data_IF_785531945867
#
_entry.id   IF_785531945867
#
_cell.length_a   1.000
_cell.length_b   1.000
_cell.length_c   1.000
_cell.angle_alpha   90.00
_cell.angle_beta   90.00
_cell.angle_gamma   90.00
#
_symmetry.space_group_name_H-M   'P 1'
#
loop_
_entity.id
_entity.type
_entity.pdbx_description
1 polymer ?
#
# COMPACT_ATOMS: atom_id res chain seq x y z
N UNK A 1 15.36 -12.17 -37.63
CA UNK A 1 16.04 -11.65 -37.63
C UNK A 1 16.92 -12.37 -39.54
N UNK A 2 16.97 -13.41 -39.05
CA UNK A 2 17.21 -13.97 -40.46
C UNK A 2 16.53 -13.82 -41.29
N UNK A 3 15.24 -13.73 -41.54
CA UNK A 3 14.33 -13.02 -42.85
C UNK A 3 14.20 -11.63 -43.71
N UNK A 4 15.23 -10.65 -42.59
CA UNK A 4 15.58 -9.23 -43.29
C UNK A 4 16.90 -9.09 -43.51
N UNK A 5 18.10 -10.48 -43.91
CA UNK A 5 18.94 -10.48 -44.58
C UNK A 5 19.65 -9.19 -45.97
N UNK A 6 18.17 -9.51 -46.76
CA UNK A 6 18.15 -9.06 -47.86
C UNK A 6 17.86 -7.44 -47.75
N UNK A 7 17.26 -6.67 -46.85
CA UNK A 7 16.71 -5.52 -47.00
C UNK A 7 18.09 -4.51 -46.73
N UNK A 8 17.60 -3.08 -48.08
CA UNK A 8 18.89 -2.94 -47.72
C UNK A 8 18.56 -1.57 -47.84
N UNK A 9 17.84 -1.04 -46.70
CA UNK A 9 16.97 -0.27 -45.95
C UNK A 9 17.45 0.12 -44.39
N UNK A 10 16.92 1.75 -43.72
CA UNK A 10 17.60 1.22 -42.44
C UNK A 10 16.32 0.43 -41.66
N UNK A 11 16.60 0.15 -40.50
CA UNK A 11 15.78 -0.90 -39.63
C UNK A 11 15.72 -0.05 -38.33
N UNK A 12 14.57 0.06 -37.30
CA UNK A 12 14.48 0.73 -36.37
C UNK A 12 14.10 -0.58 -35.53
N UNK A 13 14.35 -0.72 -34.23
CA UNK A 13 14.10 -1.95 -33.73
C UNK A 13 14.02 -0.94 -32.08
N UNK A 14 12.63 -0.67 -31.62
CA UNK A 14 12.10 -0.37 -30.10
C UNK A 14 12.25 -1.64 -28.95
N UNK A 15 13.26 -1.34 -27.71
CA UNK A 15 12.51 -2.50 -27.16
C UNK A 15 12.80 -1.66 -25.62
N UNK A 16 12.02 -2.35 -24.61
CA UNK A 16 12.51 -1.93 -23.08
C UNK A 16 13.88 -2.48 -22.78
N UNK A 17 13.96 -3.29 -23.17
CA UNK A 17 15.16 -4.05 -22.56
C UNK A 17 16.46 -4.12 -23.56
N UNK A 18 17.79 -4.02 -22.65
CA UNK A 18 18.77 -3.95 -23.51
C UNK A 18 19.15 -5.39 -24.55
N UNK A 19 19.68 -4.92 -25.47
CA UNK A 19 19.65 -6.29 -27.03
C UNK A 19 21.15 -6.12 -26.70
N UNK A 20 21.45 -7.46 -25.96
CA UNK A 20 23.12 -8.23 -26.24
C UNK A 20 23.71 -8.74 -26.92
N UNK A 21 22.81 -9.06 -28.19
CA UNK A 21 22.70 -10.03 -28.92
C UNK A 21 23.79 -9.47 -30.37
N UNK A 22 24.78 -9.69 -30.21
CA UNK A 22 25.60 -9.02 -31.43
C UNK A 22 24.56 -9.90 -33.02
N UNK A 23 24.47 -8.73 -33.93
CA UNK A 23 24.00 -9.75 -35.10
C UNK A 23 25.30 -9.91 -35.97
N UNK A 24 25.26 -11.01 -36.59
CA UNK A 24 26.63 -11.99 -37.02
C UNK A 24 25.95 -11.15 -38.76
N UNK A 25 27.23 -10.65 -39.57
CA UNK A 25 27.22 -10.07 -40.44
C UNK A 25 27.61 -8.78 -40.52
N UNK A 26 28.11 -7.78 -41.55
CA UNK A 26 28.44 -6.85 -41.96
C UNK A 26 27.74 -5.47 -41.58
N UNK A 27 26.69 -5.95 -41.24
CA UNK A 27 25.48 -4.66 -40.53
C UNK A 27 26.02 -3.86 -39.20
N UNK A 28 26.30 -2.69 -39.27
CA UNK A 28 25.99 -1.48 -38.55
C UNK A 28 25.08 -1.00 -37.58
N UNK A 29 24.98 -2.06 -35.74
CA UNK A 29 24.14 -2.14 -35.24
C UNK A 29 24.53 -0.57 -34.31
N UNK A 30 23.67 0.09 -34.35
CA UNK A 30 23.75 1.60 -33.44
C UNK A 30 22.68 1.88 -32.69
N UNK A 31 23.31 1.08 -31.11
CA UNK A 31 22.62 1.82 -30.07
C UNK A 31 21.88 2.98 -29.83
N UNK A 32 20.66 3.12 -29.61
CA UNK A 32 19.90 4.82 -29.09
C UNK A 32 19.61 4.24 -27.55
N UNK A 33 19.95 4.96 -27.06
CA UNK A 33 19.05 4.62 -25.49
C UNK A 33 18.74 6.41 -25.06
N UNK A 34 17.04 5.83 -25.14
CA UNK A 34 16.29 7.16 -25.28
C UNK A 34 15.96 7.02 -23.33
N UNK A 35 16.62 8.34 -23.24
CA UNK A 35 16.36 8.46 -21.65
C UNK A 35 14.90 8.71 -21.28
N UNK A 36 14.50 8.20 -19.64
CA UNK A 36 13.36 8.77 -19.66
C UNK A 36 13.25 10.66 -19.13
N UNK A 37 11.70 10.78 -19.10
CA UNK A 37 11.36 12.44 -19.28
C UNK A 37 11.98 12.89 -18.13
N UNK A 38 12.57 14.00 -17.99
CA UNK A 38 12.71 15.13 -17.06
C UNK A 38 11.22 15.09 -16.31
N UNK A 39 11.30 16.27 -15.59
CA UNK A 39 10.24 16.95 -15.10
C UNK A 39 10.03 18.05 -16.04
N UNK A 40 11.15 18.71 -16.51
CA UNK A 40 10.39 19.79 -17.86
C UNK A 40 9.58 19.11 -18.83
N UNK A 41 10.35 17.98 -19.23
CA UNK A 41 9.75 17.15 -20.67
C UNK A 41 8.48 16.97 -20.09
N UNK A 42 8.49 16.51 -18.86
CA UNK A 42 6.75 16.09 -18.88
C UNK A 42 5.94 17.47 -18.46
N UNK A 43 5.72 18.20 -18.44
CA UNK A 43 5.61 19.70 -17.78
C UNK A 43 4.78 20.04 -19.45
N UNK A 44 6.12 20.03 -20.82
CA UNK A 44 6.04 20.33 -22.05
C UNK A 44 5.07 18.99 -22.35
N UNK A 45 4.89 18.35 -22.28
CA UNK A 45 4.23 17.03 -22.94
C UNK A 45 2.78 17.44 -22.30
N UNK A 46 2.59 17.72 -21.42
CA UNK A 46 1.22 17.69 -20.34
C UNK A 46 0.53 18.70 -21.18
N UNK A 47 1.03 19.97 -21.00
CA UNK A 47 0.36 21.59 -21.98
C UNK A 47 0.41 20.89 -23.34
N UNK A 48 1.21 20.44 -23.86
CA UNK A 48 1.24 20.21 -25.10
C UNK A 48 -0.42 19.48 -25.46
N UNK A 49 -0.69 18.39 -24.80
CA UNK A 49 -1.41 17.28 -25.01
C UNK A 49 -3.15 17.43 -24.68
N UNK A 50 -3.06 18.51 -23.49
CA UNK A 50 -4.61 19.17 -22.98
C UNK A 50 -4.59 20.69 -23.46
N UNK A 51 -5.44 20.13 -24.61
CA UNK A 51 -6.23 21.32 -25.22
C UNK A 51 -7.17 22.56 -24.50
N UNK A 52 -6.99 23.68 -24.90
CA UNK A 52 -7.66 24.61 -24.11
C UNK A 52 -9.02 24.41 -23.89
N UNK A 53 -9.81 23.60 -24.55
CA UNK A 53 -10.97 23.03 -23.90
C UNK A 53 -11.08 22.45 -22.69
N UNK A 54 -9.86 21.49 -22.30
CA UNK A 54 -9.75 20.38 -21.73
C UNK A 54 -9.14 20.54 -20.37
N UNK A 55 -8.87 22.00 -19.95
CA UNK A 55 -8.28 22.87 -19.23
C UNK A 55 -8.36 22.59 -17.88
N UNK A 56 -8.43 21.96 -16.87
CA UNK A 56 -9.23 22.92 -15.45
C UNK A 56 -8.82 23.82 -15.16
N UNK A 57 -9.76 24.67 -14.63
CA UNK A 57 -9.07 25.88 -14.23
C UNK A 57 -8.42 26.04 -13.17
N UNK A 58 -8.42 24.87 -12.55
CA UNK A 58 -7.24 24.88 -11.46
C UNK A 58 -5.69 24.45 -11.62
N UNK A 59 -5.85 24.11 -13.17
CA UNK A 59 -4.66 23.23 -13.49
C UNK A 59 -3.46 23.47 -12.78
N UNK A 60 -2.60 22.58 -12.54
CA UNK A 60 -1.10 22.44 -12.47
C UNK A 60 -0.06 21.49 -12.87
N UNK A 61 -0.09 22.44 -14.05
CA UNK A 61 0.94 21.27 -14.52
C UNK A 61 2.69 20.73 -14.08
N UNK A 62 3.32 21.40 -13.02
CA UNK A 62 4.06 20.81 -11.98
C UNK A 62 4.01 19.73 -11.57
N UNK A 63 2.57 20.64 -10.61
CA UNK A 63 1.83 18.88 -9.63
C UNK A 63 1.74 17.73 -10.72
N UNK A 64 1.00 17.83 -11.31
CA UNK A 64 1.34 16.59 -12.18
C UNK A 64 2.41 15.89 -12.85
N UNK A 65 3.47 16.92 -12.86
CA UNK A 65 4.84 15.95 -13.79
C UNK A 65 5.24 15.87 -12.59
N UNK A 66 5.03 15.61 -11.27
CA UNK A 66 6.02 15.31 -10.06
C UNK A 66 5.84 14.67 -9.95
N UNK A 67 3.49 14.16 -9.72
CA UNK A 67 3.08 13.33 -9.77
C UNK A 67 3.42 12.06 -9.93
N UNK A 68 3.11 12.16 -10.87
CA UNK A 68 3.10 11.20 -12.46
C UNK A 68 4.28 10.93 -13.30
N UNK A 69 5.36 10.26 -12.61
CA UNK A 69 6.53 10.02 -14.15
C UNK A 69 5.74 9.49 -14.97
N UNK A 70 5.14 9.72 -16.02
CA UNK A 70 4.61 9.10 -16.81
C UNK A 70 4.98 9.38 -18.54
N UNK A 71 5.14 8.13 -19.61
CA UNK A 71 5.74 8.36 -20.61
C UNK A 71 4.89 9.48 -21.34
N UNK A 72 5.52 9.56 -22.32
CA UNK A 72 4.56 10.98 -23.81
C UNK A 72 3.26 9.64 -23.85
N UNK A 73 3.74 8.39 -24.21
CA UNK A 73 2.35 7.86 -24.54
C UNK A 73 1.07 7.43 -23.48
N UNK A 74 1.66 7.32 -22.43
CA UNK A 74 0.78 7.20 -21.27
C UNK A 74 0.12 8.78 -20.55
N UNK A 75 0.63 9.75 -21.12
CA UNK A 75 0.12 10.94 -21.11
C UNK A 75 -0.94 11.17 -22.25
N UNK A 76 -0.73 10.79 -23.28
CA UNK A 76 -1.91 10.69 -24.07
C UNK A 76 -2.82 9.92 -23.80
N UNK A 77 -2.69 8.30 -23.01
CA UNK A 77 -3.97 7.82 -22.63
C UNK A 77 -4.50 8.27 -22.02
N UNK A 78 -3.79 9.19 -20.39
CA UNK A 78 -4.66 9.46 -19.96
C UNK A 78 -5.68 10.97 -20.29
N UNK A 79 -5.08 11.64 -21.48
CA UNK A 79 -5.76 12.72 -21.85
C UNK A 79 -7.07 12.42 -22.66
N UNK A 80 -6.80 11.32 -23.13
CA UNK A 80 -7.86 10.65 -23.95
C UNK A 80 -9.27 9.75 -22.86
N UNK A 81 -8.44 8.96 -22.19
CA UNK A 81 -9.55 8.49 -21.04
C UNK A 81 -10.21 9.87 -20.22
N UNK A 82 -9.52 10.61 -19.76
CA UNK A 82 -10.24 12.03 -19.01
C UNK A 82 -11.55 12.70 -20.08
N UNK A 83 -10.90 13.36 -21.39
CA UNK A 83 -12.02 13.32 -22.35
C UNK A 83 -12.96 12.32 -22.49
N UNK A 84 -12.92 11.26 -22.42
CA UNK A 84 -14.01 10.38 -22.43
C UNK A 84 -14.91 10.21 -21.08
N UNK A 85 -14.27 10.43 -20.01
CA UNK A 85 -14.88 10.63 -18.82
C UNK A 85 -15.74 12.13 -18.60
N UNK A 86 -15.36 13.02 -18.85
CA UNK A 86 -15.86 14.36 -19.49
C UNK A 86 -17.20 14.31 -20.04
N UNK A 87 -17.13 13.59 -21.38
CA UNK A 87 -17.74 13.45 -22.15
C UNK A 87 -19.57 12.74 -21.69
N UNK A 88 -18.94 11.33 -21.17
CA UNK A 88 -19.65 10.29 -20.29
C UNK A 88 -20.32 11.08 -19.31
N UNK A 89 -19.71 11.86 -18.29
CA UNK A 89 -20.78 12.81 -17.74
C UNK A 89 -21.29 13.62 -18.18
N UNK A 90 -21.07 14.56 -18.83
CA UNK A 90 -21.64 15.59 -19.15
C UNK A 90 -21.06 17.27 -18.50
N UNK A 91 -19.61 16.73 -17.72
CA UNK A 91 -18.94 17.61 -16.80
C UNK A 91 -17.84 18.60 -17.18
N UNK A 92 -17.91 19.88 -16.59
CA UNK A 92 -17.22 20.64 -17.24
C UNK A 92 -15.60 19.79 -16.71
N UNK A 93 -13.89 20.71 -17.31
CA UNK A 93 -12.77 20.12 -16.88
C UNK A 93 -12.29 20.48 -15.61
N UNK A 94 -11.82 19.70 -15.04
CA UNK A 94 -11.53 19.51 -13.88
C UNK A 94 -10.74 18.81 -13.15
N UNK A 95 -9.83 19.06 -12.44
CA UNK A 95 -8.77 18.07 -11.78
C UNK A 95 -8.64 16.73 -11.22
N UNK A 96 -10.05 16.82 -10.45
CA UNK A 96 -10.23 15.59 -9.91
C UNK A 96 -10.63 14.61 -10.69
N UNK A 97 -11.45 14.68 -12.13
CA UNK A 97 -11.25 13.46 -13.01
C UNK A 97 -10.17 13.45 -14.01
N UNK A 98 -9.21 14.43 -14.52
CA UNK A 98 -7.77 14.59 -14.80
C UNK A 98 -6.93 13.50 -13.74
N UNK A 99 -7.27 13.82 -12.54
CA UNK A 99 -5.99 12.72 -11.45
C UNK A 99 -6.91 11.42 -11.49
N UNK A 100 -8.12 10.82 -11.84
CA UNK A 100 -8.88 9.74 -11.54
C UNK A 100 -8.36 8.99 -12.77
N UNK A 101 -8.31 9.66 -14.25
CA UNK A 101 -7.75 9.10 -15.19
C UNK A 101 -6.18 8.55 -15.16
N UNK A 102 -5.41 9.43 -15.11
CA UNK A 102 -4.31 9.18 -14.45
C UNK A 102 -4.51 7.98 -14.00
N UNK A 103 -4.78 7.90 -12.47
CA UNK A 103 -4.72 6.68 -11.60
C UNK A 103 -4.73 5.41 -12.20
N UNK A 104 -6.14 5.60 -13.27
CA UNK A 104 -6.92 3.73 -13.93
C UNK A 104 -5.89 3.68 -14.55
N UNK A 105 -5.42 4.85 -15.69
CA UNK A 105 -4.19 4.30 -16.34
C UNK A 105 -3.37 3.17 -15.49
N UNK A 106 -2.67 3.84 -14.84
CA UNK A 106 -1.57 3.13 -13.84
C UNK A 106 -2.32 1.84 -13.11
N UNK A 107 -3.60 1.78 -13.26
CA UNK A 107 -4.24 0.67 -12.63
C UNK A 107 -3.99 -0.63 -13.52
N UNK A 108 -5.05 -0.17 -14.64
CA UNK A 108 -4.68 -1.12 -15.90
C UNK A 108 -3.55 -1.63 -16.26
N UNK A 109 -2.22 -0.90 -15.69
CA UNK A 109 -0.98 -1.56 -16.15
C UNK A 109 -0.18 -2.34 -14.95
N UNK A 110 -0.83 -1.76 -13.65
CA UNK A 110 -0.22 -3.02 -12.29
C UNK A 110 -0.77 -4.04 -12.81
N UNK A 111 -2.20 -4.37 -12.95
CA UNK A 111 -2.39 -5.43 -13.14
C UNK A 111 -3.56 -6.26 -12.20
N UNK A 112 -3.77 -7.78 -11.95
CA UNK A 112 -4.07 -8.19 -10.77
C UNK A 112 -2.94 -8.40 -10.03
N UNK A 113 -1.73 -8.28 -10.44
CA UNK A 113 -0.79 -8.24 -9.20
C UNK A 113 -0.36 -7.33 -8.05
N UNK A 114 -1.32 -6.05 -8.28
CA UNK A 114 -1.42 -5.28 -7.48
C UNK A 114 -2.66 -4.65 -7.52
N UNK A 115 -3.23 -4.22 -5.94
CA UNK A 115 -4.53 -4.25 -5.90
C UNK A 115 -4.88 -2.58 -5.07
N UNK A 116 -5.19 -1.48 -5.66
CA UNK A 116 -5.37 -0.28 -4.85
C UNK A 116 -6.27 -0.36 -3.71
N UNK A 117 -6.04 -0.07 -2.69
CA UNK A 117 -6.52 0.40 -1.37
C UNK A 117 -6.89 1.85 -1.41
N UNK A 118 -8.15 2.31 -1.19
CA UNK A 118 -8.50 3.25 -0.76
C UNK A 118 -8.05 3.93 0.71
N UNK A 119 -7.29 5.30 0.64
CA UNK A 119 -7.15 5.41 2.26
C UNK A 119 -8.08 6.28 2.84
N UNK A 120 -8.70 5.43 3.38
CA UNK A 120 -10.16 6.07 4.57
C UNK A 120 -9.57 6.88 6.12
N UNK A 121 -8.67 6.16 6.18
CA UNK A 121 -8.29 6.49 7.60
C UNK A 121 -7.30 7.96 7.84
N UNK A 122 -7.37 8.73 8.60
CA UNK A 122 -6.36 9.69 9.34
C UNK A 122 -5.24 9.51 10.26
N UNK A 123 -5.04 10.35 10.37
CA UNK A 123 -3.33 10.35 11.12
C UNK A 123 -4.33 10.66 12.63
N UNK A 124 -5.30 11.03 13.12
CA UNK A 124 -6.22 11.12 14.25
C UNK A 124 -6.62 9.71 14.36
N UNK A 125 -6.84 8.74 13.40
CA UNK A 125 -7.57 7.67 13.88
C UNK A 125 -6.67 6.60 14.39
N UNK A 126 -5.21 6.91 14.28
CA UNK A 126 -4.11 5.80 14.35
C UNK A 126 -3.84 6.11 15.96
N UNK A 127 -4.15 4.84 16.48
CA UNK A 127 -3.82 4.82 18.13
C UNK A 127 -2.58 3.58 18.25
N UNK A 128 -1.28 4.15 18.36
CA UNK A 128 -0.27 4.04 18.53
C UNK A 128 0.43 4.77 19.64
N UNK A 129 1.56 3.94 20.68
CA UNK A 129 2.20 4.47 21.31
C UNK A 129 3.07 5.89 20.50
N UNK A 130 3.20 6.58 21.25
CA UNK A 130 4.04 8.01 20.40
C UNK A 130 5.38 7.73 19.83
N UNK A 131 6.48 6.71 20.39
CA UNK A 131 7.60 6.69 19.74
C UNK A 131 7.73 5.68 18.38
N UNK A 132 6.17 5.05 18.58
CA UNK A 132 6.19 4.37 17.02
C UNK A 132 5.38 5.59 16.14
N UNK A 133 4.57 6.32 16.52
CA UNK A 133 4.07 7.44 15.69
C UNK A 133 4.80 8.52 14.77
N UNK A 134 5.92 8.38 16.34
CA UNK A 134 7.12 9.22 15.73
C UNK A 134 8.05 9.14 14.80
N UNK A 135 7.92 7.95 14.55
CA UNK A 135 8.91 7.12 13.48
C UNK A 135 7.79 6.74 12.51
N UNK A 136 6.82 6.79 12.18
CA UNK A 136 6.25 6.91 10.87
C UNK A 136 6.00 8.83 10.30
N UNK A 137 5.88 9.56 11.39
CA UNK A 137 6.28 10.83 11.05
C UNK A 137 7.28 11.11 10.10
N UNK A 138 8.01 10.71 10.91
CA UNK A 138 9.90 11.32 10.27
C UNK A 138 9.88 10.04 8.99
N UNK A 139 9.43 8.70 8.98
CA UNK A 139 9.30 8.52 7.44
C UNK A 139 8.35 9.14 6.44
N UNK A 140 7.04 10.35 6.94
CA UNK A 140 6.41 10.90 5.89
C UNK A 140 6.99 12.07 5.63
N UNK A 141 8.23 12.78 6.84
CA UNK A 141 8.99 13.93 6.48
C UNK A 141 10.14 13.55 5.57
N UNK A 142 10.64 12.65 5.59
CA UNK A 142 11.80 12.32 4.87
C UNK A 142 11.17 11.64 3.58
N UNK A 143 9.48 11.32 3.03
CA UNK A 143 9.30 11.09 1.42
C UNK A 143 8.68 12.65 1.00
N UNK A 144 7.94 13.87 2.11
CA UNK A 144 7.77 15.06 1.66
C UNK A 144 9.16 16.35 1.40
N UNK A 145 10.24 15.92 2.18
CA UNK A 145 11.37 16.81 2.01
C UNK A 145 12.50 15.83 1.08
N UNK A 146 12.12 14.81 0.52
CA UNK A 146 12.92 14.43 -0.44
C UNK A 146 13.74 15.19 -1.38
N UNK A 147 12.95 15.83 -2.06
CA UNK A 147 13.60 16.66 -3.74
C UNK A 147 14.22 17.99 -2.76
N UNK A 148 14.54 18.50 -1.59
CA UNK A 148 15.02 19.16 -0.96
C UNK A 148 16.13 18.74 -0.46
N UNK A 149 15.82 17.57 0.46
CA UNK A 149 17.66 16.88 0.36
C UNK A 149 18.21 16.67 -0.04
N UNK A 150 17.81 15.60 -1.31
CA UNK A 150 18.49 15.00 -1.84
C UNK A 150 18.77 16.14 -3.29
N UNK A 151 18.50 17.04 -3.98
CA UNK A 151 18.20 17.54 -4.97
C UNK A 151 19.00 19.04 -4.86
N UNK A 152 18.35 19.18 -3.97
CA UNK A 152 19.14 20.85 -3.52
C UNK A 152 20.12 21.19 -2.72
N UNK A 153 20.16 20.23 -1.67
CA UNK A 153 21.67 19.74 -0.74
C UNK A 153 22.34 19.06 -1.44
N UNK A 154 21.86 18.16 -2.52
CA UNK A 154 23.15 17.44 -3.60
C UNK A 154 23.28 15.93 -2.91
N UNK A 155 22.54 15.33 -1.60
CA UNK A 155 23.24 14.11 -1.57
C UNK A 155 22.91 12.70 -2.52
N UNK A 156 22.12 12.68 -3.64
CA UNK A 156 22.02 12.58 -4.87
C UNK A 156 23.50 12.47 -5.42
N UNK A 157 24.55 13.77 -5.71
CA UNK A 157 25.74 13.40 -6.01
C UNK A 157 26.71 11.92 -5.18
N UNK A 158 26.24 12.04 -3.97
CA UNK A 158 27.34 11.64 -3.10
C UNK A 158 26.21 9.83 -2.85
N UNK A 159 25.37 9.57 -2.85
CA UNK A 159 24.44 8.39 -2.77
C UNK A 159 23.68 7.93 -4.24
N UNK A 160 24.49 6.58 -4.16
CA UNK A 160 24.22 5.90 -5.61
C UNK A 160 22.79 5.04 -5.37
N UNK A 161 22.44 4.51 -4.54
CA UNK A 161 21.37 3.77 -3.82
C UNK A 161 20.41 4.35 -2.58
N UNK A 162 19.22 3.61 -2.34
CA UNK A 162 18.92 3.90 -0.96
C UNK A 162 18.19 4.73 -0.97
N UNK A 163 17.88 5.72 -2.10
CA UNK A 163 16.88 7.26 -1.93
C UNK A 163 15.82 7.04 -1.89
N UNK A 164 15.12 5.45 -1.63
CA UNK A 164 13.95 5.44 -0.65
C UNK A 164 13.53 5.47 -0.28
N UNK A 165 11.92 5.36 0.59
CA UNK A 165 11.77 4.58 1.85
C UNK A 165 11.09 3.57 2.40
N UNK A 166 12.05 2.84 2.52
CA UNK A 166 11.67 1.32 3.27
C UNK A 166 11.12 1.13 4.62
N UNK A 167 10.19 0.51 4.53
CA UNK A 167 9.99 0.11 5.97
C UNK A 167 9.09 -0.88 6.55
N UNK A 168 9.61 -1.51 7.34
CA UNK A 168 8.75 -2.91 7.98
C UNK A 168 8.01 -2.87 9.41
N UNK A 169 6.42 -3.15 8.87
CA UNK A 169 5.54 -2.98 10.21
C UNK A 169 5.41 -4.29 10.68
N UNK A 170 5.48 -4.23 12.07
CA UNK A 170 5.53 -5.89 12.52
C UNK A 170 5.01 -5.78 13.89
N UNK A 171 4.16 -7.23 14.12
CA UNK A 171 3.27 -7.21 15.55
C UNK A 171 2.19 -8.10 15.48
N UNK A 172 1.68 -8.48 16.41
CA UNK A 172 0.24 -9.34 16.48
C UNK A 172 -0.58 -8.74 14.89
N UNK A 173 -1.84 -10.13 14.57
CA UNK A 173 -2.44 -9.63 13.82
C UNK A 173 -3.74 -8.65 14.61
N UNK A 174 -4.29 -7.51 13.09
CA UNK A 174 -5.30 -6.96 14.00
C UNK A 174 -4.65 -5.67 14.95
N UNK A 175 -3.08 -5.03 15.27
CA UNK A 175 -3.02 -3.73 15.58
C UNK A 175 -2.52 -2.75 14.79
N UNK A 176 -3.25 -2.92 13.55
CA UNK A 176 -3.08 -1.93 12.80
C UNK A 176 -2.62 -1.79 11.52
N UNK A 177 -1.76 -2.33 11.08
CA UNK A 177 -0.47 -2.27 10.23
C UNK A 177 -1.16 -1.99 8.86
N UNK A 178 -1.88 -2.39 8.13
CA UNK A 178 -2.43 -2.03 7.17
C UNK A 178 -3.53 -0.59 7.57
N UNK A 179 -3.68 0.10 8.61
CA UNK A 179 -4.47 1.09 8.75
C UNK A 179 -3.23 2.25 8.60
N UNK A 180 -2.09 1.77 9.39
CA UNK A 180 -0.71 2.92 9.23
C UNK A 180 -0.40 3.09 8.13
N UNK A 181 -0.65 2.19 7.33
CA UNK A 181 -0.09 2.47 5.46
C UNK A 181 -1.54 3.10 4.64
N UNK A 182 -2.49 2.67 5.00
CA UNK A 182 -3.44 3.76 4.41
C UNK A 182 -3.36 5.14 5.07
N UNK A 183 -2.64 5.36 6.78
CA UNK A 183 -2.66 6.97 6.93
C UNK A 183 -1.90 7.19 6.61
N UNK A 184 -0.64 6.94 6.16
CA UNK A 184 0.50 7.47 5.29
C UNK A 184 0.08 8.20 4.29
N UNK A 185 -0.59 6.92 3.14
CA UNK A 185 -0.97 7.40 1.73
C UNK A 185 -1.51 8.56 1.67
N UNK A 186 -2.61 8.69 3.26
CA UNK A 186 -3.64 10.00 3.06
C UNK A 186 -2.64 11.42 3.40
N UNK A 187 -1.89 11.02 4.23
CA UNK A 187 -0.86 12.04 4.66
C UNK A 187 0.01 12.55 3.50
N UNK A 188 0.82 11.76 2.44
CA UNK A 188 1.22 11.99 1.52
C UNK A 188 1.01 12.32 0.50
N UNK A 189 -0.63 12.28 0.20
CA UNK A 189 -1.46 12.39 -1.32
C UNK A 189 -0.95 11.38 -2.23
N UNK A 190 -0.86 10.11 -1.95
CA UNK A 190 -0.38 9.14 -2.50
C UNK A 190 -1.10 8.38 -2.65
N UNK A 191 -0.93 7.26 -3.58
CA UNK A 191 -1.67 5.89 -3.68
C UNK A 191 -0.98 5.01 -3.05
N UNK A 192 -2.13 3.92 -3.03
CA UNK A 192 -1.43 2.97 -1.80
C UNK A 192 -1.88 1.26 -3.01
N UNK A 193 -0.63 0.81 -2.95
CA UNK A 193 -0.87 -0.47 -3.51
C UNK A 193 -0.84 -2.20 -2.82
N UNK A 194 -1.49 -2.47 -2.58
CA UNK A 194 -1.16 -3.68 -2.18
C UNK A 194 -0.69 -4.84 -2.98
N UNK A 195 0.28 -5.00 -2.96
CA UNK A 195 0.91 -6.25 -3.81
C UNK A 195 0.20 -8.24 -3.41
N UNK A 196 -0.32 -8.52 -4.31
CA UNK A 196 -1.05 -9.83 -3.92
C UNK A 196 0.34 -10.42 -4.22
N UNK A 197 1.10 -11.05 -3.13
CA UNK A 197 1.84 -11.68 -2.97
C UNK A 197 1.76 -13.52 -3.47
N UNK A 198 0.27 -14.23 -3.16
CA UNK A 198 0.27 -15.44 -3.67
C UNK A 198 0.32 -15.64 -5.25
N UNK A 199 -0.25 -14.26 -5.73
CA UNK A 199 -0.32 -14.10 -7.12
C UNK A 199 1.07 -13.75 -8.18
N UNK A 200 1.91 -13.55 -7.56
CA UNK A 200 3.26 -12.92 -7.95
C UNK A 200 4.28 -14.26 -7.67
N UNK A 201 4.24 -14.66 -6.78
CA UNK A 201 4.79 -15.99 -6.81
C UNK A 201 4.30 -17.32 -7.53
N UNK A 202 4.71 -17.50 -8.68
CA UNK A 202 4.70 -18.38 -9.85
C UNK A 202 5.23 -19.45 -9.21
N UNK A 203 5.16 -20.73 -9.92
CA UNK A 203 5.85 -22.13 -10.01
C UNK A 203 7.20 -21.75 -11.48
N UNK A 204 6.91 -20.80 -11.72
CA UNK A 204 7.55 -20.88 -13.53
C UNK A 204 9.06 -20.22 -13.01
N UNK A 205 10.11 -20.59 -13.21
CA UNK A 205 11.14 -19.94 -13.45
C UNK A 205 10.98 -18.03 -14.32
N UNK A 206 11.59 -17.24 -13.36
CA UNK A 206 11.62 -15.77 -13.92
C UNK A 206 10.42 -15.57 -13.85
N UNK A 207 9.41 -15.82 -13.34
CA UNK A 207 7.96 -15.55 -13.81
C UNK A 207 7.51 -14.01 -12.55
N UNK A 208 7.71 -14.74 -11.74
CA UNK A 208 8.19 -13.77 -10.06
C UNK A 208 8.67 -12.59 -10.35
N UNK A 209 10.12 -12.71 -10.59
CA UNK A 209 10.85 -11.83 -10.71
C UNK A 209 10.34 -10.57 -12.25
N UNK A 210 9.78 -10.93 -12.96
CA UNK A 210 9.38 -10.21 -13.90
C UNK A 210 7.77 -9.23 -13.71
N UNK A 211 7.03 -10.14 -12.77
CA UNK A 211 5.82 -9.69 -12.42
C UNK A 211 6.14 -8.55 -10.73
N UNK A 212 7.37 -8.97 -10.16
CA UNK A 212 7.41 -8.24 -9.15
C UNK A 212 8.28 -6.89 -9.98
N UNK A 213 8.73 -6.99 -10.64
CA UNK A 213 9.80 -6.23 -11.84
C UNK A 213 8.94 -5.11 -12.47
N UNK A 214 7.54 -5.77 -12.65
CA UNK A 214 6.78 -4.73 -13.57
C UNK A 214 6.01 -3.75 -12.36
N UNK A 215 5.82 -4.39 -11.19
CA UNK A 215 4.75 -3.68 -9.97
C UNK A 215 5.96 -2.43 -9.90
N UNK A 216 7.24 -2.67 -9.56
CA UNK A 216 8.25 -1.45 -8.90
C UNK A 216 8.20 -0.30 -10.23
N UNK A 217 8.45 -0.97 -11.85
CA UNK A 217 8.27 -0.24 -12.48
C UNK A 217 7.22 0.85 -12.41
N UNK A 218 6.46 0.19 -12.45
CA UNK A 218 5.28 0.93 -12.87
C UNK A 218 5.29 2.09 -11.70
N UNK A 219 4.93 1.13 -9.86
CA UNK A 219 4.87 2.29 -8.69
C UNK A 219 6.16 3.51 -9.11
N UNK A 220 7.10 2.84 -8.99
CA UNK A 220 8.05 4.52 -9.50
C UNK A 220 7.57 5.34 -10.61
N UNK A 221 6.74 5.09 -11.60
CA UNK A 221 5.58 5.91 -12.04
C UNK A 221 5.08 7.24 -11.56
N UNK A 222 3.88 5.81 -11.09
CA UNK A 222 2.84 6.99 -10.21
C UNK A 222 3.10 7.49 -8.96
N UNK A 223 4.53 7.73 -8.31
CA UNK A 223 5.03 7.66 -7.11
C UNK A 223 3.81 7.03 -5.80
N UNK A 224 3.67 5.96 -5.97
CA UNK A 224 2.74 5.10 -5.14
C UNK A 224 3.65 4.52 -3.95
N UNK A 225 2.87 3.89 -3.18
CA UNK A 225 3.07 3.44 -2.06
C UNK A 225 3.00 2.01 -2.59
N UNK A 226 4.10 0.72 -2.09
CA UNK A 226 3.57 -0.23 -2.32
C UNK A 226 3.72 -1.29 -0.81
N UNK A 227 2.43 -1.78 -1.01
CA UNK A 227 2.21 -2.42 0.63
C UNK A 227 2.03 -3.93 0.06
N UNK A 228 3.44 -4.52 0.96
CA UNK A 228 3.21 -5.74 0.69
C UNK A 228 2.83 -6.35 2.08
N UNK A 229 1.46 -7.25 2.28
CA UNK A 229 1.09 -7.55 3.58
C UNK A 229 1.65 -8.95 3.70
N UNK A 230 1.41 -9.26 4.49
CA UNK A 230 1.24 -10.81 5.26
C UNK A 230 3.03 -11.17 4.32
N UNK A 231 3.99 -10.76 4.48
CA UNK A 231 5.32 -10.99 4.17
C UNK A 231 5.94 -12.31 4.73
N UNK A 232 5.59 -12.54 5.79
CA UNK A 232 6.06 -13.92 6.41
C UNK A 232 5.93 -15.16 5.48
N UNK A 233 5.11 -15.04 4.43
CA UNK A 233 4.80 -16.21 3.32
C UNK A 233 6.12 -16.55 2.38
N UNK A 234 7.03 -14.99 2.73
CA UNK A 234 8.10 -14.78 1.72
C UNK A 234 9.81 -15.29 2.46
N UNK A 235 9.49 -15.01 3.53
CA UNK A 235 10.42 -15.34 4.32
C UNK A 235 10.34 -16.38 5.42
N UNK A 236 9.80 -17.26 5.07
CA UNK A 236 9.76 -18.90 5.77
C UNK A 236 11.09 -19.27 6.36
N UNK A 237 11.50 -19.37 7.35
CA UNK A 237 12.93 -19.99 7.62
C UNK A 237 13.51 -20.90 6.69
N UNK A 238 14.76 -20.35 6.32
CA UNK A 238 15.36 -20.88 5.66
C UNK A 238 15.60 -22.08 6.12
N UNK A 239 14.56 -23.44 5.65
CA UNK A 239 14.86 -25.07 5.37
C UNK A 239 15.92 -25.34 4.82
N UNK A 240 16.89 -26.02 5.68
CA UNK A 240 17.68 -26.45 4.52
C UNK A 240 17.51 -27.70 3.47
N UNK A 241 18.24 -26.67 2.22
CA UNK A 241 17.74 -27.05 0.99
C UNK A 241 17.57 -28.72 0.81
N UNK A 242 16.31 -29.12 0.80
CA UNK A 242 15.78 -30.29 0.43
C UNK A 242 15.44 -30.56 -0.83
N UNK A 243 14.63 -29.53 -1.40
CA UNK A 243 13.71 -29.26 -2.75
C UNK A 243 14.22 -28.16 -3.68
N UNK A 244 14.09 -28.79 -4.61
CA UNK A 244 14.20 -27.60 -6.21
C UNK A 244 13.06 -26.14 -5.71
N UNK A 245 12.09 -26.40 -5.24
CA UNK A 245 11.01 -25.19 -4.44
C UNK A 245 11.69 -24.30 -3.54
N UNK A 246 12.59 -25.06 -2.61
CA UNK A 246 13.66 -23.93 -2.05
C UNK A 246 14.46 -23.03 -2.77
N UNK A 247 15.04 -23.48 -3.68
CA UNK A 247 15.95 -22.67 -4.18
C UNK A 247 15.05 -21.42 -5.26
N UNK A 248 13.95 -21.62 -5.21
CA UNK A 248 13.08 -20.31 -6.42
C UNK A 248 12.71 -19.63 -5.26
N UNK A 249 12.19 -19.70 -4.58
CA UNK A 249 11.88 -19.15 -3.19
C UNK A 249 13.01 -18.16 -2.51
N UNK A 250 14.28 -19.06 -2.73
CA UNK A 250 15.17 -18.03 -2.18
C UNK A 250 15.27 -17.09 -3.48
N UNK A 251 15.63 -17.24 -4.38
CA UNK A 251 15.76 -16.46 -5.86
C UNK A 251 15.02 -15.54 -6.08
N UNK A 252 13.53 -15.82 -5.74
CA UNK A 252 12.65 -14.56 -5.99
C UNK A 252 12.68 -13.58 -4.70
N UNK A 253 13.33 -14.23 -3.58
CA UNK A 253 13.43 -13.21 -1.92
C UNK A 253 14.58 -12.18 -2.25
N UNK A 254 16.15 -13.19 -3.01
CA UNK A 254 16.71 -12.39 -2.89
C UNK A 254 16.79 -11.21 -4.04
N UNK A 255 15.67 -11.40 -5.32
CA UNK A 255 15.64 -10.40 -6.30
C UNK A 255 14.75 -9.26 -5.59
N UNK A 256 13.52 -9.73 -4.68
CA UNK A 256 13.05 -8.46 -4.25
C UNK A 256 13.78 -7.85 -2.98
N UNK A 257 14.46 -8.54 -2.42
CA UNK A 257 15.74 -7.74 -1.47
C UNK A 257 16.55 -6.72 -2.05
N UNK A 258 17.08 -7.27 -3.80
CA UNK A 258 17.38 -6.32 -4.59
C UNK A 258 16.53 -4.94 -5.01
N UNK A 259 15.15 -5.45 -5.15
CA UNK A 259 14.30 -4.33 -5.80
C UNK A 259 14.12 -3.46 -4.41
N UNK A 260 14.43 -3.77 -3.25
CA UNK A 260 13.55 -2.39 -2.12
C UNK A 260 14.98 -1.45 -1.85
N UNK A 261 16.55 -1.91 -2.15
CA UNK A 261 17.51 -1.34 -2.23
C UNK A 261 17.41 -0.47 -3.56
N UNK A 262 16.89 -0.61 -4.42
CA UNK A 262 16.94 -0.01 -5.89
C UNK A 262 15.76 0.96 -5.94
N UNK A 263 14.65 0.46 -4.86
CA UNK A 263 13.53 1.71 -5.29
C UNK A 263 13.86 3.01 -4.53
N UNK A 264 13.41 3.93 -5.53
CA UNK A 264 13.42 5.13 -4.99
C UNK A 264 11.86 5.14 -4.24
N UNK A 265 11.43 5.25 -4.16
CA UNK A 265 9.67 4.86 -3.78
C UNK A 265 9.33 4.55 -2.71
N UNK A 266 8.37 4.64 -1.91
CA UNK A 266 7.92 4.21 -0.26
C UNK A 266 7.67 2.89 -0.73
N UNK A 267 7.60 1.64 -0.01
CA UNK A 267 7.77 0.87 0.44
C UNK A 267 7.42 0.45 2.03
N UNK A 268 6.09 -0.40 2.00
CA UNK A 268 5.96 -0.84 3.31
C UNK A 268 5.71 -2.46 3.32
N UNK A 269 6.68 -2.96 4.16
CA UNK A 269 6.81 -4.72 4.33
C UNK A 269 6.10 -4.97 5.74
N UNK A 270 4.49 -5.77 5.60
CA UNK A 270 3.86 -6.33 6.88
C UNK A 270 4.54 -7.42 6.86
N UNK A 271 4.55 -7.57 8.58
CA UNK A 271 4.52 -9.25 9.18
C UNK A 271 4.13 -9.25 10.52
N UNK A 272 3.42 -10.71 10.78
CA UNK A 272 3.28 -10.86 12.02
C UNK A 272 4.67 -11.21 12.82
N UNK A 273 5.35 -12.10 12.35
CA UNK A 273 6.55 -12.55 12.69
C UNK A 273 8.33 -12.37 12.12
N UNK A 274 8.01 -11.15 12.56
CA UNK A 274 9.81 -10.41 12.76
C UNK A 274 10.64 -11.67 13.08
N UNK A 275 10.81 -12.18 13.71
CA UNK A 275 11.76 -13.68 14.32
C UNK A 275 11.96 -14.50 12.65
N UNK A 276 11.23 -14.48 12.08
CA UNK A 276 11.78 -15.42 10.40
C UNK A 276 13.02 -14.30 9.68
N UNK A 277 12.87 -12.90 9.58
CA UNK A 277 13.77 -12.52 9.04
C UNK A 277 15.52 -12.08 9.93
N UNK A 278 16.14 -12.67 8.92
CA UNK A 278 17.68 -12.35 9.39
C UNK A 278 18.20 -10.71 9.16
N UNK A 279 19.12 -10.91 10.25
CA UNK A 279 19.58 -8.80 10.62
C UNK A 279 20.21 -8.63 9.22
N UNK A 280 20.80 -9.27 8.38
CA UNK A 280 21.25 -8.77 7.05
C UNK A 280 20.06 -8.06 5.92
N UNK A 281 18.93 -9.12 6.54
CA UNK A 281 17.19 -8.29 6.01
C UNK A 281 17.27 -7.02 6.10
N UNK A 282 17.13 -7.24 7.40
CA UNK A 282 16.15 -5.73 8.33
C UNK A 282 17.32 -4.59 7.91
N UNK A 283 18.80 -4.94 7.88
CA UNK A 283 19.59 -3.52 7.49
C UNK A 283 18.81 -2.82 6.27
N UNK A 284 18.22 -3.63 5.38
CA UNK A 284 18.14 -2.90 4.26
C UNK A 284 16.80 -1.80 4.31
N UNK A 285 16.37 -1.61 5.57
CA UNK A 285 15.19 -1.41 6.10
C UNK A 285 15.18 -0.02 6.69
N UNK A 286 14.79 1.47 6.35
CA UNK A 286 15.12 2.24 6.83
C UNK A 286 14.54 2.57 8.41
N UNK A 287 13.54 2.33 8.39
CA UNK A 287 12.59 1.78 9.54
C UNK A 287 11.44 0.47 9.59
N UNK A 288 12.04 0.47 11.14
CA UNK A 288 11.49 -1.14 11.48
C UNK A 288 10.71 -0.52 12.78
N UNK A 289 8.96 -0.68 12.76
CA UNK A 289 8.59 -0.08 13.29
C UNK A 289 7.25 -1.45 13.52
N UNK A 290 7.46 -1.31 15.29
CA UNK A 290 6.55 -2.46 16.16
C UNK A 290 5.17 -1.52 16.40
N UNK A 291 3.84 -2.37 15.79
CA UNK A 291 2.68 -2.36 15.68
C UNK A 291 2.76 -3.55 17.61
N UNK A 292 2.47 -2.78 18.37
CA UNK A 292 2.65 -3.75 19.28
C UNK A 292 0.82 -3.99 19.58
N UNK A 293 0.76 -5.19 20.80
CA UNK A 293 -0.47 -5.73 21.19
C UNK A 293 -0.93 -4.22 22.07
N UNK A 294 -2.23 -4.10 21.82
CA UNK A 294 -2.97 -2.78 22.87
C UNK A 294 -2.94 -3.34 24.02
N UNK A 295 -2.46 -1.76 24.35
CA UNK A 295 -2.64 -1.82 26.40
C UNK A 295 -4.29 -1.04 26.86
N UNK A 296 -4.16 -0.97 28.25
CA UNK A 296 -5.56 -0.83 28.17
C UNK A 296 -5.82 0.62 28.04
N UNK A 297 -5.22 1.68 28.15
CA UNK A 297 -4.97 2.95 27.79
C UNK A 297 -5.54 3.22 25.83
N UNK A 298 -4.77 2.25 25.56
CA UNK A 298 -4.79 2.05 23.67
C UNK A 298 -6.74 1.72 23.57
N UNK A 299 -6.40 0.39 24.84
CA UNK A 299 -7.96 -0.16 24.05
C UNK A 299 -8.69 0.64 24.59
N UNK A 300 -8.70 1.34 25.62
CA UNK A 300 -9.84 2.69 25.59
C UNK A 300 -10.28 3.65 24.77
N UNK A 301 -9.21 4.12 24.40
CA UNK A 301 -8.97 5.15 22.85
C UNK A 301 -9.33 4.51 21.72
N UNK A 302 -9.15 3.33 21.19
CA UNK A 302 -10.27 2.88 20.51
C UNK A 302 -11.74 2.40 20.90
N UNK A 303 -11.88 2.17 21.77
CA UNK A 303 -13.47 1.92 22.40
C UNK A 303 -14.27 3.22 21.97
N UNK A 304 -13.69 4.07 22.40
CA UNK A 304 -14.29 5.40 22.47
C UNK A 304 -14.52 6.12 21.22
N UNK A 305 -13.96 5.60 20.25
CA UNK A 305 -13.62 6.23 18.69
C UNK A 305 -14.23 5.26 17.62
N UNK A 306 -14.48 3.78 18.31
CA UNK A 306 -14.55 3.19 17.24
C UNK A 306 -15.88 2.78 16.52
N UNK A 307 -16.86 3.64 17.16
CA UNK A 307 -18.39 4.25 17.05
C UNK A 307 -18.65 5.61 16.46
N UNK A 308 -18.77 5.29 14.97
CA UNK A 308 -19.01 6.74 14.31
C UNK A 308 -20.19 7.40 14.76
N UNK A 309 -19.75 8.55 15.26
CA UNK A 309 -20.96 9.76 15.73
C UNK A 309 -22.21 9.80 15.51
N UNK A 310 -22.67 9.53 14.14
CA UNK A 310 -24.12 8.50 13.57
C UNK A 310 -24.36 7.74 14.06
N UNK A 311 -23.64 6.43 15.09
CA UNK A 311 -24.70 5.45 15.21
C UNK A 311 -25.31 5.74 17.25
N UNK A 312 -26.52 5.91 16.84
CA UNK A 312 -27.25 6.07 17.95
C UNK A 312 -27.07 5.10 19.55
N UNK A 313 -26.51 5.51 20.54
CA UNK A 313 -26.03 4.87 21.61
C UNK A 313 -26.01 5.24 22.95
N UNK A 314 -26.35 4.40 23.76
CA UNK A 314 -26.42 5.14 25.37
C UNK A 314 -24.60 5.17 25.91
N UNK A 315 -24.51 5.69 26.96
CA UNK A 315 -23.34 5.67 27.50
C UNK A 315 -22.81 4.22 27.80
N UNK A 316 -21.51 4.08 26.90
CA UNK A 316 -20.76 2.57 27.17
C UNK A 316 -19.78 2.71 28.19
N UNK A 317 -19.83 1.78 29.10
CA UNK A 317 -18.58 1.66 30.20
C UNK A 317 -17.25 1.07 29.06
N UNK A 318 -16.91 2.05 28.83
CA UNK A 318 -15.55 1.98 28.11
C UNK A 318 -14.30 1.49 28.65
N UNK A 319 -14.01 1.86 30.20
CA UNK A 319 -13.14 1.39 30.94
C UNK A 319 -13.09 0.34 31.30
N UNK A 320 -14.49 -0.31 31.82
CA UNK A 320 -14.78 -1.98 32.28
C UNK A 320 -14.52 -2.39 30.76
N UNK A 321 -14.72 -2.31 29.40
CA UNK A 321 -14.40 -2.78 28.29
C UNK A 321 -12.90 -3.24 28.08
N UNK A 322 -12.19 -2.06 28.29
CA UNK A 322 -10.65 -1.75 28.01
C UNK A 322 -9.70 -2.94 29.18
N UNK A 323 -10.74 -2.68 30.26
CA UNK A 323 -10.19 -3.58 31.40
C UNK A 323 -9.70 -4.90 31.66
N UNK A 324 -11.01 -5.68 31.16
CA UNK A 324 -11.32 -6.92 31.20
C UNK A 324 -10.98 -7.44 29.93
N UNK A 325 -11.25 -7.15 28.55
CA UNK A 325 -11.25 -7.73 27.34
C UNK A 325 -10.10 -7.45 26.93
N UNK A 326 -9.09 -8.11 26.75
CA UNK A 326 -7.54 -7.74 26.24
C UNK A 326 -7.47 -7.72 24.44
N UNK A 327 -8.33 -7.70 24.04
CA UNK A 327 -8.85 -7.21 22.65
C UNK A 327 -7.68 -6.43 21.73
N UNK A 328 -7.18 -6.63 20.30
CA UNK A 328 -6.59 -6.02 19.43
C UNK A 328 -7.70 -5.22 18.67
N UNK A 329 -6.94 -4.29 18.10
CA UNK A 329 -7.81 -3.02 17.44
C UNK A 329 -8.95 -3.77 16.36
N UNK A 330 -8.77 -4.71 15.61
CA UNK A 330 -9.67 -5.26 14.63
C UNK A 330 -10.75 -6.21 15.64
N UNK A 331 -10.08 -6.58 16.72
CA UNK A 331 -11.79 -7.08 17.73
C UNK A 331 -12.44 -6.30 17.90
N UNK A 332 -12.08 -5.17 18.40
CA UNK A 332 -12.69 -4.45 19.40
C UNK A 332 -13.79 -3.42 18.44
N UNK A 333 -13.03 -3.72 17.07
CA UNK A 333 -14.02 -3.06 15.72
C UNK A 333 -15.07 -4.22 15.21
N UNK A 334 -14.28 -5.46 15.47
CA UNK A 334 -15.65 -5.98 15.34
C UNK A 334 -16.72 -6.51 16.01
N UNK A 335 -16.51 -6.30 17.39
CA UNK A 335 -17.43 -6.07 18.67
C UNK A 335 -18.32 -4.85 18.14
N UNK A 336 -17.78 -3.98 18.05
CA UNK A 336 -18.43 -2.73 17.67
C UNK A 336 -19.33 -3.08 16.27
N UNK A 337 -19.13 -3.46 15.11
CA UNK A 337 -20.09 -3.43 14.58
C UNK A 337 -21.06 -4.41 14.42
N UNK A 338 -20.77 -5.61 15.73
CA UNK A 338 -21.58 -6.64 15.62
C UNK A 338 -22.78 -5.80 16.97
N UNK A 339 -22.18 -5.04 17.38
CA UNK A 339 -23.54 -4.66 18.31
C UNK A 339 -24.21 -3.79 17.57
N UNK A 340 -23.90 -3.16 16.60
CA UNK A 340 -24.27 -1.72 16.06
C UNK A 340 -25.48 -2.70 15.56
N UNK A 341 -25.15 -3.84 14.53
CA UNK A 341 -25.71 -4.76 13.70
C UNK A 341 -27.51 -5.45 15.03
N UNK A 342 -27.27 -5.70 16.10
CA UNK A 342 -27.34 -6.09 16.89
C UNK A 342 -29.03 -5.19 17.31
N UNK A 343 -28.40 -4.43 17.50
CA UNK A 343 -29.31 -2.83 17.94
C UNK A 343 -29.98 -2.48 16.98
N UNK A 344 -29.28 -2.53 15.67
CA UNK A 344 -30.43 -2.34 14.49
C UNK A 344 -31.48 -2.57 14.11
N UNK A 345 -31.53 -4.69 14.46
CA UNK A 345 -32.27 -5.48 13.76
C UNK A 345 -33.43 -5.37 15.00
N UNK A 346 -33.34 -5.21 16.34
CA UNK A 346 -34.30 -3.90 16.97
C UNK A 346 -34.81 -3.30 17.29
N UNK A 347 -34.11 -2.06 16.09
CA UNK A 347 -34.30 -0.83 16.05
C UNK A 347 -33.88 0.29 17.34
N UNK A 348 -33.29 -0.40 18.71
CA UNK A 348 -33.38 0.12 19.40
C UNK A 348 -31.37 0.99 19.42
N UNK A 349 -30.95 1.88 20.58
CA UNK A 349 -29.98 2.01 20.41
C UNK A 349 -29.33 0.88 21.15
N UNK A 350 -28.13 1.02 20.63
CA UNK A 350 -26.34 0.09 21.14
C UNK A 350 -26.38 0.43 22.61
N UNK A 351 -26.03 -0.29 23.31
CA UNK A 351 -26.31 -0.84 24.97
C UNK A 351 -24.99 -1.61 25.02
N UNK A 352 -24.69 -1.61 26.40
CA UNK A 352 -23.91 -2.38 26.97
C UNK A 352 -24.13 -4.14 26.55
N UNK A 353 -25.70 -4.50 26.77
CA UNK A 353 -26.18 -6.28 26.59
C UNK A 353 -25.38 -6.17 25.14
N UNK A 354 -26.08 -5.19 24.37
CA UNK A 354 -25.41 -5.40 22.41
C UNK A 354 -23.67 -5.60 22.33
N UNK A 355 -22.97 -4.89 23.02
CA UNK A 355 -21.38 -4.70 23.04
C UNK A 355 -20.94 -6.33 23.67
N UNK A 356 -21.57 -6.54 25.07
CA UNK A 356 -21.33 -8.33 25.53
C UNK A 356 -21.55 -8.60 24.83
N UNK A 357 -22.80 -8.81 24.20
CA UNK A 357 -23.41 -9.93 22.90
C UNK A 357 -22.29 -10.40 22.04
N UNK A 358 -21.89 -9.01 21.32
CA UNK A 358 -20.55 -9.41 20.06
C UNK A 358 -19.15 -9.32 21.36
N UNK A 359 -18.69 -9.51 22.23
CA UNK A 359 -17.72 -9.55 22.86
C UNK A 359 -17.81 -11.39 22.64
N UNK A 360 -18.94 -12.06 23.61
CA UNK A 360 -19.00 -13.34 23.65
C UNK A 360 -18.72 -13.87 22.14
N UNK A 361 -19.59 -13.58 21.21
CA UNK A 361 -19.50 -13.92 19.45
C UNK A 361 -17.87 -13.64 19.37
N UNK A 362 -16.81 -12.75 19.72
CA UNK A 362 -15.90 -12.45 19.33
C UNK A 362 -14.90 -13.02 19.78
N UNK A 363 -14.97 -14.11 21.33
CA UNK A 363 -14.16 -14.97 22.21
C UNK A 363 -14.52 -16.05 21.91
N UNK A 364 -15.72 -16.92 21.46
CA UNK A 364 -16.36 -18.02 20.78
C UNK A 364 -15.48 -18.28 19.47
N UNK A 365 -14.82 -17.46 19.16
CA UNK A 365 -14.03 -17.01 17.37
C UNK A 365 -12.57 -18.15 17.81
N UNK A 366 -12.28 -17.70 19.29
CA UNK A 366 -11.26 -18.17 19.34
C UNK A 366 -11.27 -19.54 20.25
N UNK A 367 -12.40 -20.29 21.01
CA UNK A 367 -12.50 -21.52 21.04
C UNK A 367 -13.14 -20.91 22.92
N UNK A 368 -12.86 -19.81 22.78
CA UNK A 368 -13.17 -19.18 24.46
C UNK A 368 -14.61 -19.14 24.79
N UNK A 369 -15.06 -19.86 26.01
CA UNK A 369 -16.52 -19.53 26.54
C UNK A 369 -16.64 -18.54 27.59
N UNK A 370 -17.46 -17.53 27.54
CA UNK A 370 -17.66 -16.47 28.75
C UNK A 370 -18.13 -17.07 29.92
N UNK A 371 -17.50 -16.96 30.90
CA UNK A 371 -18.71 -17.20 32.24
C UNK A 371 -18.75 -16.22 32.71
N UNK A 372 -19.81 -16.64 33.91
CA UNK A 372 -20.28 -15.50 34.48
C UNK A 372 -19.74 -14.19 35.17
N UNK A 373 -18.39 -14.30 35.43
CA UNK A 373 -17.33 -13.54 36.31
C UNK A 373 -16.71 -12.61 34.78
N UNK A 374 -16.44 -12.91 33.46
CA UNK A 374 -16.32 -12.60 32.44
C UNK A 374 -17.43 -10.97 32.10
N UNK A 375 -18.30 -11.45 32.75
CA UNK A 375 -19.51 -9.98 32.77
C UNK A 375 -19.27 -9.08 33.66
N UNK A 376 -18.52 -9.32 34.33
CA UNK A 376 -18.47 -7.92 35.69
C UNK A 376 -19.63 -8.09 36.27
N UNK A 377 -19.92 -6.80 36.36
CA UNK A 377 -21.25 -5.84 36.78
C UNK A 377 -22.31 -5.82 35.55
N UNK A 378 -21.95 -6.82 34.57
CA UNK A 378 -22.97 -6.26 33.74
C UNK A 378 -23.96 -7.83 33.72
N UNK A 379 -23.52 -8.89 34.11
CA UNK A 379 -24.00 -10.30 34.13
C UNK A 379 -25.80 -10.32 33.82
N UNK A 380 -26.10 -9.30 34.55
CA UNK A 380 -27.60 -9.33 34.77
C UNK A 380 -27.96 -8.88 33.58
N UNK A 381 -27.69 -8.45 32.75
CA UNK A 381 -27.95 -8.14 31.18
C UNK A 381 -28.00 -9.46 30.45
N UNK A 382 -26.97 -10.52 30.69
CA UNK A 382 -27.24 -11.69 30.10
C UNK A 382 -28.15 -12.92 30.78
N UNK A 383 -28.70 -12.35 31.52
CA UNK A 383 -29.32 -13.93 32.33
C UNK A 383 -30.52 -13.99 31.23
N UNK A 384 -31.35 -12.78 30.90
CA UNK A 384 -32.54 -12.61 30.05
C UNK A 384 -32.64 -13.32 29.40
N UNK A 385 -31.95 -13.81 28.39
CA UNK A 385 -31.65 -14.37 27.13
C UNK A 385 -32.11 -16.49 27.25
N UNK A 386 -32.12 -16.92 28.35
CA UNK A 386 -32.56 -18.19 28.69
C UNK A 386 -34.32 -18.69 29.01
N UNK A 387 -35.32 -17.41 28.33
CA UNK A 387 -36.73 -17.79 28.55
C UNK A 387 -36.91 -17.69 26.44
#
# INVERSE_FOLDING_TARGET
>A
LHGMRDWNGLLFFTSIYEWNRSIEGERKVVKVRIPDNTTEDRILLWDACLQEELRPADLNLIYLADKYRLTAGTIIDCVEEYQDRLLMKGAQPNMADLLAACTDQLEHRLGRDAVRIEAKYRWEDLILPEPQKKLLADACDQVLLHHQVYHRWGFDKKLAYGKGVSMIFYGPPGTGKTMAAQVMANRLGMELYKVDMAGVMSKYIGESEKKLGNIFRQAAKSQSILFFDEADALFGKRTEQRDSNDKYANASTAYLLQKIEEYEGVMILATNLLQNFDSAFLRRFKYVIEFPFTDITRRRKIWEHVFPAEVPREMLDVEFLAEEYKFSGSQIKNVAVAAAFLAAAKKEKVTMKHVLTGVKRELAKTGKQMIASDFGPYYYLMEEQEE
#
